data_IF_215688784164
#
_entry.id   IF_215688784164
#
_cell.length_a   1.000
_cell.length_b   1.000
_cell.length_c   1.000
_cell.angle_alpha   90.00
_cell.angle_beta   90.00
_cell.angle_gamma   90.00
#
_symmetry.space_group_name_H-M   'P 1'
#
loop_
_entity.id
_entity.type
_entity.pdbx_description
1 polymer ?
#
# COMPACT_ATOMS: atom_id res chain seq x y z
N UNK A 1 -16.12 -4.58 14.99
CA UNK A 1 -15.81 -4.76 14.54
C UNK A 1 -14.68 -5.04 14.15
N UNK A 2 -14.66 -4.94 13.91
CA UNK A 2 -13.66 -4.49 14.05
C UNK A 2 -12.63 -5.11 13.47
N UNK A 3 -12.71 -5.02 12.76
CA UNK A 3 -11.54 -6.20 12.88
C UNK A 3 -10.52 -5.02 12.41
N UNK A 4 -10.62 -5.49 12.36
CA UNK A 4 -9.09 -4.70 11.92
C UNK A 4 -8.06 -5.18 11.64
N UNK A 5 -8.39 -5.21 10.27
CA UNK A 5 -7.00 -5.65 9.28
C UNK A 5 -5.92 -5.05 9.84
N UNK A 6 -5.05 -5.16 10.45
CA UNK A 6 -3.77 -4.58 10.73
C UNK A 6 -2.93 -4.74 9.38
N UNK A 7 -2.45 -4.14 8.75
CA UNK A 7 -1.59 -4.03 7.89
C UNK A 7 -0.41 -4.64 8.59
N UNK A 8 0.31 -5.78 8.38
CA UNK A 8 1.12 -6.12 8.65
C UNK A 8 2.75 -5.80 7.61
N UNK A 9 3.63 -5.40 7.98
CA UNK A 9 3.93 -4.90 7.16
C UNK A 9 5.31 -5.90 7.39
N UNK A 10 6.13 -6.98 6.80
CA UNK A 10 7.01 -8.21 7.25
C UNK A 10 8.33 -7.46 6.10
N UNK A 11 9.27 -7.73 6.87
CA UNK A 11 10.36 -7.42 6.03
C UNK A 11 11.27 -8.95 5.49
N UNK A 12 10.46 -9.54 5.19
CA UNK A 12 10.59 -10.92 4.83
C UNK A 12 10.61 -10.89 3.27
N UNK A 13 9.75 -10.22 2.70
CA UNK A 13 9.94 -9.75 1.13
C UNK A 13 10.81 -8.57 0.89
N UNK A 14 11.65 -8.39 1.75
CA UNK A 14 12.38 -7.13 1.15
C UNK A 14 13.61 -7.65 0.21
N UNK A 15 13.78 -8.83 0.59
CA UNK A 15 14.99 -9.41 -0.70
C UNK A 15 14.22 -9.28 -1.63
N UNK A 16 12.53 -8.96 -2.27
CA UNK A 16 12.90 -9.22 -3.16
C UNK A 16 13.08 -8.04 -4.10
N UNK A 17 12.87 -7.38 -3.62
CA UNK A 17 13.41 -5.61 -4.33
C UNK A 17 15.28 -6.08 -4.25
N UNK A 18 15.90 -6.20 -3.35
CA UNK A 18 17.62 -6.13 -3.08
C UNK A 18 17.47 -6.96 -4.90
N UNK A 19 17.29 -8.17 -5.01
CA UNK A 19 17.89 -9.41 -5.68
C UNK A 19 17.42 -8.52 -6.89
N UNK A 20 16.30 -7.71 -7.26
CA UNK A 20 16.11 -6.30 -8.61
C UNK A 20 17.24 -5.90 -8.63
N UNK A 21 18.39 -5.70 -7.49
CA UNK A 21 19.46 -4.07 -7.65
C UNK A 21 19.15 -2.88 -6.73
N UNK A 22 17.96 -3.10 -6.39
CA UNK A 22 17.59 -1.74 -5.29
C UNK A 22 18.47 -2.31 -3.75
N UNK A 23 18.80 -0.79 -3.56
CA UNK A 23 19.43 -0.51 -2.28
C UNK A 23 18.66 -1.09 -0.80
N UNK A 24 19.05 -1.54 0.03
CA UNK A 24 18.35 -1.99 1.37
C UNK A 24 17.38 -0.85 1.60
N UNK A 25 17.47 0.44 1.71
CA UNK A 25 16.56 1.91 2.32
C UNK A 25 15.89 1.39 0.90
N UNK A 26 16.02 1.37 -0.56
CA UNK A 26 15.11 1.70 -1.40
C UNK A 26 14.05 0.44 -1.59
N UNK A 27 14.69 -1.00 -1.12
CA UNK A 27 14.05 -1.96 -0.83
C UNK A 27 12.63 -2.14 -0.01
N UNK A 28 13.35 -1.21 1.36
CA UNK A 28 12.17 -0.77 2.61
C UNK A 28 11.02 -0.41 1.95
N UNK A 29 11.48 0.69 1.44
CA UNK A 29 10.51 1.62 0.70
C UNK A 29 9.21 1.47 -0.29
N UNK A 30 9.72 0.40 -0.96
CA UNK A 30 9.02 0.03 -1.87
C UNK A 30 8.40 -1.39 -1.16
N UNK A 31 9.37 -2.00 -0.53
CA UNK A 31 7.75 -2.84 0.28
C UNK A 31 6.58 -2.42 1.36
N UNK A 32 7.03 -1.44 2.00
CA UNK A 32 6.18 -0.65 2.48
C UNK A 32 4.84 -0.06 1.66
N UNK A 33 5.26 0.79 0.38
CA UNK A 33 4.31 1.16 -0.56
C UNK A 33 3.69 0.05 -1.29
N UNK A 34 4.12 -1.04 -1.78
CA UNK A 34 3.79 -2.11 -2.04
C UNK A 34 2.47 -2.87 -1.19
N UNK A 35 2.87 -3.24 -0.05
CA UNK A 35 2.07 -3.48 1.44
C UNK A 35 0.34 -2.85 1.14
N UNK A 36 1.10 -1.20 1.07
CA UNK A 36 -0.08 -0.62 1.35
C UNK A 36 -1.07 -0.03 -0.19
N UNK A 37 -0.14 -0.92 -1.17
CA UNK A 37 -1.13 -0.83 -2.22
C UNK A 37 -2.09 -1.60 -2.61
N UNK A 38 -1.22 -2.83 -2.47
CA UNK A 38 -2.33 -4.17 -1.81
C UNK A 38 -3.51 -3.71 -1.48
N UNK A 39 -3.60 -3.20 0.08
CA UNK A 39 -4.17 -3.20 0.95
C UNK A 39 -5.47 -2.83 -0.03
N UNK A 40 -4.80 -1.23 -0.42
CA UNK A 40 -5.74 -0.22 -0.86
C UNK A 40 -6.69 -0.86 -2.33
N UNK A 41 -6.03 -1.65 -3.25
CA UNK A 41 -6.85 -2.52 -4.08
C UNK A 41 -7.68 -3.75 -3.69
N UNK A 42 -7.36 -4.45 -2.61
CA UNK A 42 -8.10 -5.49 -1.70
C UNK A 42 -8.99 -5.03 -1.36
N UNK A 43 -9.24 -3.43 -0.61
CA UNK A 43 -10.76 -2.57 0.11
C UNK A 43 -11.28 -2.22 -1.36
N UNK A 44 -11.09 -1.75 -2.70
CA UNK A 44 -12.08 -1.82 -3.96
C UNK A 44 -12.29 -2.63 -4.22
N UNK A 45 -11.71 -3.88 -3.89
CA UNK A 45 -11.93 -4.97 -4.76
C UNK A 45 -13.40 -6.08 -3.81
N UNK A 46 -13.35 -6.07 -2.69
CA UNK A 46 -13.96 -6.50 -2.08
C UNK A 46 -15.54 -5.90 -1.75
N UNK A 47 -15.11 -4.61 -1.79
CA UNK A 47 -16.40 -3.83 -2.25
C UNK A 47 -17.12 -3.67 -3.16
N UNK A 48 -16.79 -4.35 -3.45
CA UNK A 48 -17.26 -4.17 -6.12
C UNK A 48 -17.64 -2.63 -6.03
N UNK A 49 -16.09 -2.03 -5.74
CA UNK A 49 -16.44 -0.75 -6.51
C UNK A 49 -15.54 -0.22 -7.62
N UNK A 50 -16.76 0.03 -8.47
CA UNK A 50 -16.48 0.83 -9.56
C UNK A 50 -15.35 1.65 -9.65
N UNK A 51 -14.46 1.89 -10.64
CA UNK A 51 -13.22 2.97 -10.82
C UNK A 51 -13.71 4.44 -9.99
N UNK A 52 -14.93 4.60 -11.01
CA UNK A 52 -15.14 6.09 -10.53
C UNK A 52 -16.10 6.21 -9.46
N UNK A 53 -16.22 5.26 -8.96
CA UNK A 53 -16.87 5.49 -7.34
C UNK A 53 -15.62 5.75 -6.92
N UNK A 54 -14.70 4.66 -7.33
CA UNK A 54 -13.62 4.52 -6.02
C UNK A 54 -12.73 5.94 -5.94
N UNK A 55 -12.48 6.20 -7.51
CA UNK A 55 -12.12 7.67 -7.81
C UNK A 55 -12.98 9.48 -6.58
N UNK A 56 -14.07 8.85 -6.67
CA UNK A 56 -14.73 9.79 -5.84
C UNK A 56 -14.02 9.78 -4.43
N UNK A 57 -14.43 8.39 -3.73
CA UNK A 57 -14.17 8.52 -2.63
C UNK A 57 -12.95 8.29 -1.78
N UNK A 58 -12.07 8.50 -2.86
CA UNK A 58 -10.23 8.37 -2.52
C UNK A 58 -10.06 9.86 -2.84
N UNK A 59 -10.42 10.19 -3.62
CA UNK A 59 -10.69 11.91 -3.97
C UNK A 59 -8.86 12.28 -5.41
N UNK A 60 -9.34 11.17 -6.33
CA UNK A 60 -8.38 10.87 -7.23
C UNK A 60 -9.34 10.97 -8.30
N UNK A 61 -8.50 11.24 -9.59
CA UNK A 61 -9.34 11.33 -10.91
C UNK A 61 -9.27 9.43 -10.91
N UNK A 62 -9.92 8.97 -12.21
CA UNK A 62 -10.24 7.70 -12.28
C UNK A 62 -8.86 6.73 -13.14
N UNK A 63 -8.10 7.97 -13.83
CA UNK A 63 -6.76 7.42 -14.66
C UNK A 63 -6.29 7.37 -13.42
N UNK A 64 -6.13 7.96 -11.95
CA UNK A 64 -5.01 7.47 -11.39
C UNK A 64 -5.79 5.74 -10.45
N UNK A 65 -6.67 5.70 -10.30
CA UNK A 65 -7.37 4.44 -9.97
C UNK A 65 -7.14 3.55 -10.71
N UNK A 66 -7.30 3.76 -12.03
CA UNK A 66 -6.57 2.78 -12.72
C UNK A 66 -5.01 2.46 -13.07
N UNK A 67 -4.08 3.40 -12.44
CA UNK A 67 -2.71 3.49 -12.22
C UNK A 67 -2.78 2.06 -11.16
N UNK A 68 -3.32 2.37 -9.86
CA UNK A 68 -3.34 2.20 -8.41
C UNK A 68 -3.61 0.69 -8.57
N UNK A 69 -4.77 0.28 -9.52
CA UNK A 69 -5.00 -1.11 -9.83
C UNK A 69 -4.41 -1.77 -10.87
N UNK A 70 -3.82 -1.33 -11.85
CA UNK A 70 -2.18 -1.99 -12.20
C UNK A 70 -1.09 -2.15 -11.40
N UNK A 71 -1.38 -1.83 -10.31
CA UNK A 71 0.35 -1.75 -9.48
C UNK A 71 1.17 -0.66 -9.55
N UNK A 72 1.05 0.37 -10.26
CA UNK A 72 2.32 1.23 -10.72
C UNK A 72 2.84 1.74 -9.33
N UNK A 73 3.41 0.74 -9.07
CA UNK A 73 4.20 1.65 -7.63
C UNK A 73 4.63 2.64 -7.79
N UNK A 74 5.50 3.01 -8.49
CA UNK A 74 6.50 4.37 -8.45
C UNK A 74 5.63 5.37 -8.71
N UNK A 75 4.06 5.65 -9.31
CA UNK A 75 3.44 6.72 -8.63
C UNK A 75 2.68 7.08 -7.80
N UNK A 76 3.02 6.07 -6.81
CA UNK A 76 2.33 6.27 -5.49
C UNK A 76 3.26 7.11 -3.89
N UNK A 77 3.31 7.52 -3.26
CA UNK A 77 3.57 7.60 -2.49
C UNK A 77 3.16 6.97 -1.28
N UNK A 78 4.21 7.26 -0.03
CA UNK A 78 3.64 6.21 1.01
C UNK A 78 2.87 6.56 1.78
N UNK A 79 3.03 8.21 1.74
CA UNK A 79 1.84 9.10 2.50
C UNK A 79 0.66 9.26 1.49
N UNK A 80 0.92 9.37 0.84
CA UNK A 80 -0.55 9.26 -0.43
C UNK A 80 -1.65 7.77 -0.85
N UNK A 81 -1.02 6.16 -0.19
CA UNK A 81 -1.53 5.53 0.09
C UNK A 81 -2.13 5.40 1.34
N UNK A 82 -1.54 5.77 2.53
CA UNK A 82 -2.35 5.95 3.85
C UNK A 82 -3.44 7.15 3.67
N UNK A 83 -3.50 7.57 2.92
CA UNK A 83 -4.38 8.43 2.95
C UNK A 83 -5.55 7.97 2.44
N UNK A 84 -5.30 7.25 1.27
CA UNK A 84 -6.52 6.56 0.55
C UNK A 84 -7.17 5.26 1.58
N UNK A 85 -6.40 4.66 2.15
CA UNK A 85 -6.54 4.05 2.79
C UNK A 85 -7.42 4.49 4.07
N UNK A 86 -7.15 5.67 5.02
CA UNK A 86 -8.31 6.41 5.61
C UNK A 86 -9.46 6.74 4.92
N UNK A 87 -9.44 7.35 4.07
CA UNK A 87 -10.66 7.52 2.70
C UNK A 87 -11.80 6.32 2.70
N UNK A 88 -10.98 5.20 2.71
CA UNK A 88 -11.59 4.09 2.31
C UNK A 88 -12.40 3.34 3.56
N UNK A 89 -12.11 4.21 5.24
CA UNK A 89 -12.72 4.17 6.06
C UNK A 89 -11.24 2.98 6.59
N UNK A 90 -10.18 2.12 6.18
CA UNK A 90 -9.06 1.35 7.17
C UNK A 90 -8.21 2.53 8.16
N UNK A 91 -7.70 1.81 8.98
CA UNK A 91 -6.90 2.10 10.12
C UNK A 91 -5.45 1.45 9.72
N UNK A 92 -4.59 2.46 9.41
CA UNK A 92 -3.08 1.37 9.28
C UNK A 92 -2.36 1.81 10.69
N UNK A 93 -1.59 0.83 11.07
CA UNK A 93 -0.78 0.66 12.08
C UNK A 93 0.25 -0.05 11.37
N UNK A 94 1.52 0.89 11.76
CA UNK A 94 2.92 0.15 11.53
C UNK A 94 3.65 -0.81 12.92
N UNK A 95 4.36 -1.54 12.42
CA UNK A 95 5.01 -2.05 13.61
C UNK A 95 6.81 -2.37 12.85
N UNK A 96 7.57 -1.79 13.72
CA UNK A 96 8.81 -1.68 13.49
C UNK A 96 9.60 -2.61 14.20
N UNK A 97 10.57 -3.64 13.72
CA UNK A 97 11.38 -4.17 14.11
C UNK A 97 12.56 -3.53 13.82
N UNK A 98 13.40 -3.83 15.20
CA UNK A 98 14.90 -3.85 15.37
C UNK A 98 15.49 -4.70 14.87
N UNK A 99 16.47 -5.08 13.96
CA UNK A 99 17.68 -6.04 13.80
C UNK A 99 18.72 -5.93 14.97
N UNK A 100 18.69 -7.26 15.49
CA UNK A 100 19.93 -7.68 16.57
C UNK A 100 20.93 -6.79 15.71
N UNK A 101 21.89 -6.37 16.02
CA UNK A 101 23.15 -5.51 15.61
C UNK A 101 24.33 -6.96 14.88
N UNK A 102 24.61 -7.22 13.80
CA UNK A 102 25.38 -7.71 13.26
C UNK A 102 26.76 -8.09 14.52
#
# INVERSE_FOLDING_TARGET
MTSSKKLKITPSNGNVFRDLGFRREEAEHLLVRADLMIQVQKLIASRRLKQSVAAKIIGVTQPRVSDLLRGRIDLFSTDALIDMLARLGATVRLTVKVRPAA
#
